data_IF_858793291144
#
_entry.id   IF_858793291144
#
_cell.length_a   1.000
_cell.length_b   1.000
_cell.length_c   1.000
_cell.angle_alpha   90.00
_cell.angle_beta   90.00
_cell.angle_gamma   90.00
#
_symmetry.space_group_name_H-M   'P 1'
#
loop_
_entity.id
_entity.type
_entity.pdbx_description
1 polymer ?
#
# COMPACT_ATOMS: atom_id res chain seq x y z
N UNK A 1 3.39 -36.22 -31.01
CA UNK A 1 3.59 -35.20 -31.36
C UNK A 1 2.32 -34.63 -30.04
N UNK A 2 0.84 -35.87 -30.02
CA UNK A 2 0.17 -35.30 -28.88
C UNK A 2 0.14 -34.96 -27.75
N UNK A 3 1.26 -35.28 -27.10
CA UNK A 3 2.08 -35.12 -25.46
C UNK A 3 2.63 -34.18 -25.49
N UNK A 4 3.43 -33.73 -26.53
CA UNK A 4 4.33 -32.81 -26.50
C UNK A 4 3.52 -31.35 -26.55
N UNK A 5 2.65 -31.39 -27.39
CA UNK A 5 1.52 -30.16 -27.08
C UNK A 5 0.71 -29.77 -25.76
N UNK A 6 0.19 -30.54 -25.07
CA UNK A 6 -0.19 -30.87 -23.66
C UNK A 6 0.42 -30.51 -22.55
N UNK A 7 2.16 -30.98 -22.61
CA UNK A 7 3.18 -30.71 -21.73
C UNK A 7 3.72 -28.91 -21.82
N UNK A 8 3.21 -28.36 -23.15
CA UNK A 8 3.51 -27.16 -23.72
C UNK A 8 2.40 -25.89 -22.89
N UNK A 9 1.10 -26.86 -23.04
CA UNK A 9 -0.04 -26.28 -22.72
C UNK A 9 -0.13 -26.08 -20.56
N UNK A 10 0.73 -26.77 -20.32
CA UNK A 10 0.50 -27.44 -18.90
C UNK A 10 1.29 -26.07 -18.16
N UNK A 11 2.89 -26.03 -19.00
CA UNK A 11 3.74 -25.24 -18.56
C UNK A 11 3.23 -23.69 -18.64
N UNK A 12 2.36 -23.17 -19.23
CA UNK A 12 1.92 -22.08 -19.51
C UNK A 12 0.95 -21.71 -18.48
N UNK A 13 0.28 -22.42 -18.20
CA UNK A 13 -1.06 -22.52 -16.74
C UNK A 13 -0.28 -22.29 -15.43
N UNK A 14 0.85 -22.66 -15.44
CA UNK A 14 1.70 -22.76 -14.20
C UNK A 14 2.13 -21.54 -13.92
N UNK A 15 3.00 -20.73 -14.86
CA UNK A 15 3.32 -19.77 -15.11
C UNK A 15 2.89 -18.53 -14.59
N UNK A 16 0.83 -18.80 -14.89
CA UNK A 16 -0.38 -17.62 -14.75
C UNK A 16 -0.54 -17.04 -13.14
N UNK A 17 -0.30 -18.81 -12.24
CA UNK A 17 -0.31 -18.65 -10.78
C UNK A 17 0.29 -18.28 -9.88
N UNK A 18 1.75 -17.80 -10.33
CA UNK A 18 2.38 -17.20 -9.74
C UNK A 18 2.57 -16.07 -9.73
N UNK A 19 2.04 -15.17 -10.45
CA UNK A 19 2.16 -13.96 -11.06
C UNK A 19 1.02 -12.89 -9.90
N UNK A 20 0.06 -13.66 -9.25
CA UNK A 20 -1.14 -13.25 -8.14
C UNK A 20 -0.80 -13.01 -6.85
N UNK A 21 0.48 -13.71 -6.32
CA UNK A 21 0.53 -13.75 -5.57
C UNK A 21 2.09 -12.88 -4.90
N UNK A 22 1.71 -12.20 -5.91
CA UNK A 22 2.69 -11.17 -5.33
C UNK A 22 2.14 -9.34 -6.00
N UNK A 23 0.77 -9.30 -5.60
CA UNK A 23 0.24 -8.10 -6.10
C UNK A 23 -0.45 -7.62 -4.26
N UNK A 24 -0.48 -8.47 -3.35
CA UNK A 24 -1.02 -8.36 -2.44
C UNK A 24 -0.70 -7.45 -0.93
N UNK A 25 0.59 -7.34 -1.29
CA UNK A 25 1.86 -6.50 -0.04
C UNK A 25 2.34 -4.82 -0.67
N UNK A 26 1.52 -4.24 -1.30
CA UNK A 26 1.47 -3.01 -1.44
C UNK A 26 0.29 -2.05 -1.15
N UNK A 27 -0.69 -2.90 -0.42
CA UNK A 27 -0.85 -1.57 0.92
C UNK A 27 0.30 -0.88 1.53
N UNK A 28 -0.16 0.63 0.93
CA UNK A 28 1.23 1.71 1.30
C UNK A 28 0.75 1.13 2.87
N UNK A 29 1.74 0.97 3.75
CA UNK A 29 1.15 0.58 5.07
C UNK A 29 1.02 2.07 6.14
N UNK A 30 0.11 2.23 5.73
CA UNK A 30 -0.21 3.76 6.47
C UNK A 30 0.01 3.37 8.21
N UNK A 31 0.85 4.11 8.79
CA UNK A 31 0.87 3.80 10.36
C UNK A 31 0.04 3.46 11.16
N UNK A 32 -0.19 2.48 11.44
CA UNK A 32 -1.38 2.29 12.80
C UNK A 32 -1.70 3.55 13.43
N UNK A 33 -2.90 3.49 13.83
CA UNK A 33 -3.49 4.53 14.49
C UNK A 33 -4.20 5.86 13.85
N UNK A 34 -4.88 6.75 14.12
CA UNK A 34 -5.37 7.98 14.12
C UNK A 34 -4.36 9.17 13.21
N UNK A 35 -5.33 9.18 12.00
CA UNK A 35 -4.90 10.12 11.06
C UNK A 35 -4.94 11.32 11.50
N UNK A 36 -4.01 11.91 11.62
CA UNK A 36 -4.55 13.86 11.87
C UNK A 36 -5.60 13.77 11.32
N UNK A 37 -6.32 15.10 11.54
CA UNK A 37 -7.17 15.91 11.40
C UNK A 37 -6.96 16.57 10.19
N UNK A 38 -5.81 17.24 9.72
CA UNK A 38 -5.54 18.03 8.90
C UNK A 38 -5.00 17.02 7.57
N UNK A 39 -4.71 16.17 7.79
CA UNK A 39 -3.84 15.42 6.88
C UNK A 39 -5.60 14.45 6.48
N UNK A 40 -6.22 14.20 7.33
CA UNK A 40 -7.97 13.64 6.77
C UNK A 40 -8.44 14.42 5.95
N UNK A 41 -8.48 15.67 6.00
CA UNK A 41 -9.46 16.92 5.40
C UNK A 41 -8.13 17.08 4.14
N UNK A 42 -7.55 16.93 4.04
CA UNK A 42 -6.74 17.31 2.82
C UNK A 42 -6.92 15.55 2.03
N UNK A 43 -7.02 14.43 2.55
CA UNK A 43 -7.50 13.18 1.82
C UNK A 43 -8.45 13.17 0.99
N UNK A 44 -9.66 13.94 1.77
CA UNK A 44 -11.02 13.92 1.36
C UNK A 44 -10.94 14.82 0.56
N UNK A 45 -9.85 16.19 0.09
CA UNK A 45 -9.89 17.01 -0.81
C UNK A 45 -8.61 16.10 -2.36
N UNK A 46 -8.85 14.95 -1.94
CA UNK A 46 -7.62 14.45 -2.97
C UNK A 46 -6.27 14.77 -2.81
N UNK A 47 -5.90 15.84 -1.66
CA UNK A 47 -4.26 15.81 -1.63
C UNK A 47 -3.72 15.15 -0.37
N UNK A 48 -2.55 15.41 -0.66
CA UNK A 48 -1.81 15.28 0.69
C UNK A 48 -1.69 16.62 1.80
N UNK A 49 -1.61 16.08 3.01
CA UNK A 49 -1.49 17.38 4.08
C UNK A 49 0.41 17.93 4.01
N UNK A 50 0.01 19.42 3.23
CA UNK A 50 1.66 19.66 3.20
C UNK A 50 2.20 20.47 4.18
N UNK A 51 1.77 20.32 5.62
CA UNK A 51 2.07 21.27 6.88
C UNK A 51 3.63 20.79 7.02
N UNK A 52 4.78 20.82 7.01
CA UNK A 52 5.84 20.90 7.50
C UNK A 52 6.00 19.71 8.62
N UNK A 53 5.23 20.12 9.57
CA UNK A 53 5.15 18.75 10.39
C UNK A 53 4.33 17.23 10.28
N UNK A 54 3.90 17.20 9.04
CA UNK A 54 2.97 16.03 8.32
C UNK A 54 4.14 15.44 7.13
N UNK A 55 4.56 16.54 6.62
CA UNK A 55 5.43 15.48 5.61
C UNK A 55 6.72 15.04 6.74
N UNK A 56 7.55 16.12 7.68
CA UNK A 56 8.36 14.99 8.75
C UNK A 56 7.47 13.84 8.76
N UNK A 57 6.94 13.86 9.40
CA UNK A 57 6.25 12.85 9.98
C UNK A 57 6.00 11.47 9.30
N UNK A 58 5.37 11.57 7.73
CA UNK A 58 5.67 11.10 6.89
C UNK A 58 6.98 10.38 6.43
N UNK A 59 8.12 11.41 6.24
CA UNK A 59 9.25 11.02 6.04
C UNK A 59 9.81 9.54 6.94
N UNK A 60 9.08 9.87 8.31
CA UNK A 60 9.58 8.90 9.43
C UNK A 60 8.55 7.96 9.40
N UNK A 61 7.46 7.64 8.46
CA UNK A 61 6.15 6.70 8.27
C UNK A 61 5.64 6.85 9.70
N UNK A 62 5.40 7.74 10.04
CA UNK A 62 4.33 8.04 11.50
C UNK A 62 3.51 9.43 10.73
N UNK A 63 1.92 8.70 12.04
CA UNK A 63 0.82 9.85 11.90
C UNK A 63 1.72 11.31 12.54
N UNK A 64 0.98 12.44 12.28
CA UNK A 64 1.64 13.64 13.11
C UNK A 64 0.58 13.78 14.13
N UNK A 65 1.48 13.62 15.24
CA UNK A 65 0.99 13.57 16.62
C UNK A 65 1.08 15.13 17.23
N UNK A 66 1.60 16.05 16.63
CA UNK A 66 1.80 17.15 16.66
C UNK A 66 0.10 17.90 16.22
N UNK A 67 -0.99 17.06 15.51
CA UNK A 67 -2.08 17.39 14.67
C UNK A 67 -2.84 16.86 15.35
N UNK A 68 -2.50 16.15 16.58
CA UNK A 68 -3.51 14.76 16.78
C UNK A 68 -3.69 13.68 16.24
N UNK A 69 -2.79 12.99 15.67
CA UNK A 69 -2.53 11.51 14.87
C UNK A 69 -1.70 10.75 15.98
N UNK A 70 -2.46 9.57 16.03
CA UNK A 70 -1.83 8.16 16.78
C UNK A 70 -0.65 7.19 16.35
N UNK A 71 0.21 6.85 16.37
CA UNK A 71 1.42 5.76 15.83
C UNK A 71 0.56 4.23 16.38
N UNK A 72 -0.26 4.38 17.06
CA UNK A 72 -0.78 2.95 18.04
C UNK A 72 -2.13 2.60 17.91
N UNK A 73 -2.53 2.07 17.47
CA UNK A 73 -3.95 1.21 17.60
C UNK A 73 -4.83 1.73 18.89
#
# INVERSE_FOLDING_TARGET
MKFVKVLAAVAFAVALTASLAVAADKKAEHPPGKVAGCCAKAAKDGKTCDHPCCVEAAKNKKNCEKCKGTNEE
#
